data_IF_129675103745
#
_entry.id   IF_129675103745
#
_cell.length_a   1.000
_cell.length_b   1.000
_cell.length_c   1.000
_cell.angle_alpha   90.00
_cell.angle_beta   90.00
_cell.angle_gamma   90.00
#
_symmetry.space_group_name_H-M   'P 1'
#
loop_
_entity.id
_entity.type
_entity.pdbx_description
1 polymer ?
#
# COMPACT_ATOMS: atom_id res chain seq x y z
N UNK A 1 13.52 23.05 -39.51
CA UNK A 1 14.36 22.14 -38.87
C UNK A 1 12.89 20.89 -37.96
N UNK A 2 13.41 19.75 -38.36
CA UNK A 2 12.14 18.84 -37.39
C UNK A 2 13.39 17.82 -36.98
N UNK A 3 12.95 17.42 -35.81
CA UNK A 3 12.69 15.89 -35.23
C UNK A 3 11.82 15.78 -34.40
N UNK A 4 11.08 15.30 -33.67
CA UNK A 4 10.28 14.42 -33.00
C UNK A 4 10.89 12.71 -33.60
N UNK A 5 11.22 12.23 -32.23
CA UNK A 5 11.60 10.82 -32.20
C UNK A 5 11.22 10.02 -31.27
N UNK A 6 9.89 9.49 -31.96
CA UNK A 6 9.24 8.26 -32.02
C UNK A 6 10.54 7.06 -32.31
N UNK A 7 10.14 6.33 -31.73
CA UNK A 7 11.18 5.08 -31.06
C UNK A 7 9.97 3.63 -31.16
N UNK A 8 9.56 3.15 -32.25
CA UNK A 8 8.98 1.86 -32.33
C UNK A 8 9.65 0.90 -33.19
N UNK A 9 10.64 -0.07 -33.09
CA UNK A 9 10.41 -1.82 -33.58
C UNK A 9 11.95 -1.69 -34.62
N UNK A 10 12.31 -3.33 -34.11
CA UNK A 10 12.76 -3.60 -35.27
C UNK A 10 14.47 -3.84 -34.60
N UNK A 11 14.86 -5.26 -34.79
CA UNK A 11 14.91 -6.57 -35.01
C UNK A 11 15.18 -7.44 -34.06
N UNK A 12 14.43 -8.92 -34.11
CA UNK A 12 15.34 -10.11 -33.59
C UNK A 12 16.50 -9.86 -34.73
N UNK A 13 17.52 -10.41 -33.72
CA UNK A 13 18.69 -11.48 -35.10
C UNK A 13 19.23 -12.21 -34.28
N UNK A 14 18.42 -13.49 -33.78
CA UNK A 14 19.48 -14.85 -33.79
C UNK A 14 20.67 -14.81 -34.09
N UNK A 15 21.75 -15.26 -33.18
CA UNK A 15 23.06 -15.31 -33.96
C UNK A 15 23.70 -16.43 -32.79
N UNK A 16 24.01 -17.97 -33.11
CA UNK A 16 25.21 -18.75 -33.11
C UNK A 16 26.21 -18.66 -33.10
N UNK A 17 27.42 -18.52 -31.67
CA UNK A 17 28.16 -18.57 -32.07
C UNK A 17 29.10 -19.19 -30.80
N UNK A 18 29.00 -20.56 -30.86
CA UNK A 18 30.36 -20.99 -30.24
C UNK A 18 31.88 -20.91 -30.49
N UNK A 19 32.75 -20.53 -29.70
CA UNK A 19 34.12 -20.04 -30.09
C UNK A 19 34.41 -20.45 -28.44
N UNK A 20 35.17 -22.22 -29.47
CA UNK A 20 36.62 -23.00 -28.53
C UNK A 20 37.65 -21.83 -28.68
N UNK A 21 37.96 -21.67 -27.67
CA UNK A 21 40.28 -21.55 -27.47
C UNK A 21 40.09 -22.08 -26.23
N UNK A 22 40.96 -22.87 -26.21
CA UNK A 22 42.06 -23.88 -25.16
C UNK A 22 43.28 -23.46 -25.39
N UNK A 23 43.98 -23.65 -24.03
CA UNK A 23 45.41 -23.80 -23.42
C UNK A 23 46.00 -22.37 -22.90
N UNK A 24 47.26 -22.85 -21.84
CA UNK A 24 48.12 -22.20 -21.19
C UNK A 24 47.44 -21.44 -19.98
N UNK A 25 48.25 -22.58 -18.48
CA UNK A 25 49.06 -22.70 -17.94
C UNK A 25 49.99 -21.85 -16.80
N UNK A 26 49.94 -22.42 -15.85
CA UNK A 26 50.57 -21.80 -14.86
C UNK A 26 50.29 -20.89 -13.24
N UNK A 27 49.56 -21.82 -12.50
CA UNK A 27 49.99 -21.64 -11.13
C UNK A 27 49.30 -20.15 -10.55
N UNK A 28 48.59 -19.66 -9.53
CA UNK A 28 48.42 -19.57 -8.34
C UNK A 28 47.78 -19.85 -7.24
N UNK A 29 48.29 -20.96 -6.33
CA UNK A 29 47.85 -20.82 -4.65
C UNK A 29 46.14 -20.42 -4.72
N UNK A 30 45.36 -21.68 -3.88
CA UNK A 30 43.98 -21.69 -2.73
C UNK A 30 44.31 -20.87 -1.76
N UNK A 31 43.45 -19.31 -2.69
CA UNK A 31 43.00 -18.43 -1.64
C UNK A 31 41.46 -19.44 -1.02
N UNK A 32 41.31 -20.15 -0.30
CA UNK A 32 39.94 -20.83 0.19
C UNK A 32 39.01 -19.61 0.89
N UNK A 33 38.14 -20.24 0.84
CA UNK A 33 37.57 -19.32 1.76
C UNK A 33 36.47 -17.53 1.33
N UNK A 34 36.35 -17.62 0.03
CA UNK A 34 35.72 -16.77 -0.16
C UNK A 34 33.87 -17.45 -0.08
N UNK A 35 33.48 -17.11 1.59
CA UNK A 35 31.60 -17.28 1.92
C UNK A 35 31.29 -16.76 0.57
N UNK A 36 30.87 -17.85 -0.36
CA UNK A 36 29.91 -17.47 -1.41
C UNK A 36 28.55 -17.42 -0.25
N UNK A 37 28.54 -15.59 -0.35
CA UNK A 37 26.75 -15.43 0.74
C UNK A 37 26.39 -16.06 -0.52
N UNK A 38 25.62 -16.86 -0.73
CA UNK A 38 24.67 -16.70 -1.79
C UNK A 38 23.46 -16.23 -1.46
N UNK A 39 23.24 -15.19 -1.46
CA UNK A 39 22.75 -14.19 -1.76
C UNK A 39 21.42 -14.49 -2.69
N UNK A 40 20.27 -15.78 -2.71
CA UNK A 40 19.40 -15.61 -3.07
C UNK A 40 19.06 -14.47 -4.02
N UNK A 41 19.19 -14.48 -5.18
CA UNK A 41 18.28 -13.21 -5.94
C UNK A 41 16.83 -13.53 -6.21
N UNK A 42 15.98 -12.47 -6.13
CA UNK A 42 14.72 -12.38 -6.97
C UNK A 42 14.22 -11.84 -7.32
N UNK A 43 13.93 -12.07 -8.61
CA UNK A 43 13.39 -11.23 -10.02
C UNK A 43 12.09 -10.18 -8.98
N UNK A 44 12.02 -9.11 -9.40
CA UNK A 44 11.15 -8.52 -8.42
C UNK A 44 10.04 -8.64 -8.49
N UNK A 45 9.31 -9.23 -9.55
CA UNK A 45 7.86 -10.04 -10.09
C UNK A 45 7.13 -10.97 -9.44
N UNK A 46 8.25 -11.79 -8.77
CA UNK A 46 8.19 -12.87 -7.83
C UNK A 46 6.97 -12.73 -7.24
N UNK A 47 6.30 -14.32 -7.46
CA UNK A 47 5.00 -14.10 -6.78
C UNK A 47 5.45 -14.79 -4.82
N UNK A 48 6.71 -14.66 -4.68
CA UNK A 48 7.26 -13.67 -3.26
C UNK A 48 7.26 -13.32 -2.47
N UNK A 49 7.06 -12.01 -3.54
CA UNK A 49 6.57 -10.83 -2.66
C UNK A 49 5.43 -10.30 -3.10
N UNK A 50 4.05 -11.40 -3.69
CA UNK A 50 2.52 -11.14 -3.56
C UNK A 50 1.98 -9.97 -2.46
N UNK A 51 2.33 -10.93 -1.11
CA UNK A 51 1.67 -10.51 0.09
C UNK A 51 2.25 -8.82 0.37
N UNK A 52 3.95 -9.05 0.04
CA UNK A 52 4.43 -7.87 0.67
C UNK A 52 4.15 -6.95 0.06
N UNK A 53 4.37 -6.93 -1.40
CA UNK A 53 3.74 -5.76 -2.47
C UNK A 53 2.32 -4.92 -1.49
N UNK A 54 1.54 -6.18 -1.66
CA UNK A 54 -0.09 -5.46 -1.21
C UNK A 54 -0.13 -4.62 0.17
N UNK A 55 0.70 -5.56 1.07
CA UNK A 55 1.07 -4.72 2.50
C UNK A 55 1.62 -3.11 2.50
N UNK A 56 2.71 -3.57 1.65
CA UNK A 56 3.09 -2.06 1.19
C UNK A 56 2.45 -1.05 0.47
N UNK A 57 1.68 -1.60 -0.40
CA UNK A 57 0.49 -0.39 -1.44
C UNK A 57 -0.50 -0.06 -0.05
N UNK A 58 -0.80 -0.46 0.72
CA UNK A 58 -2.14 -0.48 1.90
C UNK A 58 -1.49 0.64 2.86
N UNK A 59 -0.56 -0.03 2.92
CA UNK A 59 0.38 0.94 3.90
C UNK A 59 0.93 2.46 3.64
N UNK A 60 0.99 2.35 2.69
CA UNK A 60 1.44 3.87 1.78
C UNK A 60 -0.46 4.54 1.57
N UNK A 61 -0.92 3.66 0.78
CA UNK A 61 -2.52 4.48 0.99
C UNK A 61 -3.09 4.68 2.10
N UNK A 62 -2.91 4.47 3.23
CA UNK A 62 -3.27 4.57 4.67
C UNK A 62 -2.82 5.77 4.88
N UNK A 63 -1.22 6.15 5.06
CA UNK A 63 -0.39 7.04 5.11
C UNK A 63 -0.84 8.71 4.26
N UNK A 64 -0.98 8.19 3.26
CA UNK A 64 -1.40 9.20 2.21
C UNK A 64 -2.51 10.18 2.83
N UNK A 65 -3.67 9.17 3.17
CA UNK A 65 -4.97 9.63 3.69
C UNK A 65 -5.08 10.24 4.97
N UNK A 66 -4.13 9.71 6.10
CA UNK A 66 -3.69 10.11 7.08
C UNK A 66 -3.29 11.79 6.70
N UNK A 67 -2.20 11.95 5.96
CA UNK A 67 -1.47 12.75 5.47
C UNK A 67 -2.10 14.48 4.75
N UNK A 68 -3.19 13.71 4.35
CA UNK A 68 -3.94 14.65 3.17
C UNK A 68 -4.96 14.95 4.46
N UNK A 69 -5.02 14.62 5.67
CA UNK A 69 -6.20 15.34 6.88
C UNK A 69 -5.25 16.30 7.70
N UNK A 70 -3.69 16.02 7.53
CA UNK A 70 -2.89 17.28 8.46
C UNK A 70 -1.89 18.33 7.36
N UNK A 71 -2.32 18.26 6.31
CA UNK A 71 -2.04 19.32 5.10
C UNK A 71 -2.74 19.97 4.41
N UNK A 72 -2.55 20.80 3.69
CA UNK A 72 -2.96 21.46 2.85
C UNK A 72 -3.65 22.93 3.05
N UNK A 73 -4.17 23.11 2.72
CA UNK A 73 -5.78 24.26 3.29
C UNK A 73 -6.95 23.73 4.06
N UNK A 74 -7.77 24.56 4.68
CA UNK A 74 -9.46 23.87 5.08
C UNK A 74 -8.85 23.22 6.84
N UNK A 75 -9.91 23.16 7.44
CA UNK A 75 -10.48 22.72 8.70
C UNK A 75 -10.72 21.31 8.89
N UNK A 76 -9.80 20.69 9.66
CA UNK A 76 -10.18 19.21 10.01
C UNK A 76 -10.15 18.55 11.45
N UNK A 77 -11.54 18.28 11.77
CA UNK A 77 -11.41 17.20 13.22
C UNK A 77 -10.30 16.09 13.46
N UNK A 78 -9.62 15.84 12.72
CA UNK A 78 -8.43 14.88 12.61
C UNK A 78 -7.20 15.93 13.25
N UNK A 79 -7.20 15.47 14.91
CA UNK A 79 -6.41 16.39 15.48
C UNK A 79 -5.00 15.60 15.90
N UNK A 80 -3.82 16.42 15.90
CA UNK A 80 -2.07 15.92 16.42
C UNK A 80 -2.19 14.00 16.57
N UNK A 81 -3.00 14.38 18.21
CA UNK A 81 -2.87 12.85 19.12
C UNK A 81 -3.80 11.92 18.23
N UNK A 82 -4.60 12.23 17.45
CA UNK A 82 -5.65 11.26 16.20
C UNK A 82 -4.57 10.47 15.22
N UNK A 83 -4.08 11.61 15.00
CA UNK A 83 -3.13 10.96 13.19
C UNK A 83 -2.08 10.07 14.29
N UNK A 84 -0.92 10.46 15.01
CA UNK A 84 -0.61 9.92 15.82
C UNK A 84 -0.85 8.56 16.41
N UNK A 85 -2.56 8.16 16.92
CA UNK A 85 -3.03 6.85 16.95
C UNK A 85 -3.04 6.21 15.79
N UNK A 86 -3.72 6.92 14.67
CA UNK A 86 -3.99 5.96 13.29
C UNK A 86 -2.73 5.80 12.91
N UNK A 87 -1.44 6.33 12.51
CA UNK A 87 -0.58 5.92 12.57
C UNK A 87 0.17 4.20 13.12
N UNK A 88 0.43 4.11 14.59
CA UNK A 88 0.36 2.95 15.38
C UNK A 88 -0.65 2.23 14.65
N UNK A 89 -1.88 2.21 14.55
CA UNK A 89 -2.94 1.27 14.07
C UNK A 89 -2.41 0.66 12.71
N UNK A 90 -1.89 1.75 11.67
CA UNK A 90 -1.54 1.18 10.71
C UNK A 90 -0.24 0.35 10.56
N UNK A 91 0.75 0.87 11.44
CA UNK A 91 2.05 0.50 11.48
C UNK A 91 1.67 -1.10 12.22
N UNK A 92 0.54 -1.53 13.00
CA UNK A 92 -0.15 -2.89 13.14
C UNK A 92 -0.64 -3.28 12.25
N UNK A 93 -0.81 -3.10 11.02
CA UNK A 93 -1.63 -3.46 9.83
C UNK A 93 -3.22 -3.53 9.77
N UNK A 94 -3.76 -2.28 10.48
CA UNK A 94 -5.08 -1.75 10.12
C UNK A 94 -4.31 -1.19 8.75
N UNK A 95 -5.82 -0.19 8.40
CA UNK A 95 -5.82 -0.01 6.88
C UNK A 95 -6.96 1.24 6.94
N UNK A 96 -6.55 2.56 6.42
CA UNK A 96 -7.45 3.84 6.65
C UNK A 96 -8.18 3.87 5.41
N UNK A 97 -9.78 3.95 5.33
CA UNK A 97 -10.52 4.25 4.67
C UNK A 97 -10.99 5.33 4.53
N UNK A 98 -11.03 6.56 3.35
CA UNK A 98 -11.49 7.58 3.56
C UNK A 98 -12.96 7.53 2.20
N UNK A 99 -14.22 8.03 2.73
CA UNK A 99 -15.62 7.83 2.23
C UNK A 99 -15.15 9.34 2.33
N UNK A 100 -16.48 9.82 1.02
CA UNK A 100 -17.24 11.49 1.38
C UNK A 100 -18.69 11.52 1.98
N UNK A 101 -19.19 12.01 2.71
CA UNK A 101 -20.13 12.28 3.51
C UNK A 101 -21.37 10.92 2.60
N UNK A 102 -22.03 11.69 1.90
CA UNK A 102 -22.35 11.14 0.42
C UNK A 102 -22.73 9.33 0.64
N UNK A 103 -21.33 9.16 -0.02
CA UNK A 103 -21.02 7.47 -0.15
C UNK A 103 -20.71 6.83 1.37
N UNK A 104 -20.30 7.33 2.70
CA UNK A 104 -20.62 6.84 3.72
C UNK A 104 -21.99 6.65 3.96
N UNK A 105 -22.59 7.43 3.74
CA UNK A 105 -23.82 7.48 4.25
C UNK A 105 -24.75 6.51 3.16
N UNK A 106 -24.63 6.38 2.30
CA UNK A 106 -25.23 5.41 1.31
C UNK A 106 -24.73 3.80 1.63
N UNK A 107 -23.66 3.99 2.23
CA UNK A 107 -22.93 2.34 2.45
C UNK A 107 -23.13 2.16 3.53
N UNK A 108 -23.12 2.87 4.46
CA UNK A 108 -23.63 2.55 6.44
C UNK A 108 -24.67 2.88 6.37
N UNK A 109 -25.42 3.88 6.26
CA UNK A 109 -26.92 4.15 6.30
C UNK A 109 -26.97 5.68 6.92
N UNK A 110 -28.27 6.19 6.63
CA UNK A 110 -28.51 7.57 6.23
C UNK A 110 -28.14 8.71 7.46
N UNK A 111 -28.56 7.01 8.85
CA UNK A 111 -28.27 7.94 10.20
C UNK A 111 -26.85 8.76 10.76
N UNK A 112 -25.76 8.39 9.97
CA UNK A 112 -24.37 8.50 9.88
C UNK A 112 -24.41 10.48 9.48
N UNK A 113 -25.03 10.78 8.77
CA UNK A 113 -25.03 12.67 8.41
C UNK A 113 -25.36 13.21 9.53
N UNK A 114 -25.96 12.95 10.63
CA UNK A 114 -25.73 13.54 11.83
C UNK A 114 -25.07 12.82 13.13
N UNK A 115 -24.29 11.54 12.64
CA UNK A 115 -24.02 10.82 13.75
C UNK A 115 -22.66 11.85 14.24
N UNK A 116 -22.88 11.86 15.26
CA UNK A 116 -21.03 12.11 16.44
C UNK A 116 -19.84 10.90 15.72
N UNK A 117 -18.52 11.32 16.00
CA UNK A 117 -17.52 10.02 15.45
C UNK A 117 -17.44 9.09 16.72
N UNK A 118 -17.97 9.62 17.50
CA UNK A 118 -18.63 8.53 19.00
C UNK A 118 -19.49 7.46 18.44
N UNK A 119 -20.78 7.84 18.01
CA UNK A 119 -21.95 7.05 17.79
C UNK A 119 -21.52 6.47 16.62
N UNK A 120 -20.59 6.93 16.01
CA UNK A 120 -20.55 5.98 14.27
C UNK A 120 -19.73 4.88 14.47
N UNK A 121 -18.60 4.89 15.47
CA UNK A 121 -17.34 3.99 16.10
C UNK A 121 -18.35 3.10 16.62
N UNK A 122 -19.32 3.09 17.42
CA UNK A 122 -20.11 2.15 18.21
C UNK A 122 -21.27 1.34 17.31
N UNK A 123 -21.73 2.14 16.57
CA UNK A 123 -22.38 1.49 15.39
C UNK A 123 -21.59 0.46 14.41
N UNK A 124 -20.46 1.28 14.00
CA UNK A 124 -19.46 0.32 12.95
C UNK A 124 -18.82 -0.79 13.97
N UNK A 125 -18.84 -0.51 14.91
CA UNK A 125 -17.92 -1.84 15.85
C UNK A 125 -18.81 -3.02 15.92
N UNK A 126 -19.91 -2.49 16.28
CA UNK A 126 -21.65 -3.37 16.54
C UNK A 126 -21.38 -4.24 15.14
N UNK A 127 -21.68 -3.38 13.94
CA UNK A 127 -21.96 -4.49 12.73
C UNK A 127 -20.67 -5.13 12.27
N UNK A 128 -19.24 -4.42 12.41
CA UNK A 128 -17.96 -5.40 11.76
C UNK A 128 -17.42 -5.56 12.73
N UNK A 129 -17.49 -5.82 14.12
CA UNK A 129 -16.97 -6.34 15.20
C UNK A 129 -15.60 -5.55 15.71
N UNK A 130 -14.72 -5.98 16.34
CA UNK A 130 -13.14 -5.39 16.96
C UNK A 130 -12.51 -5.34 15.92
N UNK A 131 -12.80 -5.28 14.63
CA UNK A 131 -11.92 -5.02 13.27
C UNK A 131 -11.89 -3.26 12.93
N UNK A 132 -13.10 -2.91 13.31
CA UNK A 132 -13.20 -1.32 13.33
C UNK A 132 -12.00 -0.69 14.58
N UNK A 133 -10.84 0.48 14.66
CA UNK A 133 -10.44 0.66 15.65
C UNK A 133 -10.64 2.02 15.72
N UNK A 134 -10.90 2.70 14.86
CA UNK A 134 -11.68 4.03 15.19
C UNK A 134 -12.27 4.97 14.16
N UNK A 135 -13.26 5.72 14.18
CA UNK A 135 -14.10 5.81 13.18
C UNK A 135 -13.94 7.43 13.48
N UNK A 136 -13.53 8.81 12.64
CA UNK A 136 -13.76 10.25 12.60
C UNK A 136 -14.04 10.69 11.61
N UNK A 137 -14.55 12.10 11.61
CA UNK A 137 -14.66 12.94 10.74
C UNK A 137 -13.32 13.77 10.10
N UNK A 138 -13.71 14.13 8.88
CA UNK A 138 -11.95 14.25 7.71
C UNK A 138 -12.64 15.53 7.86
N UNK A 139 -11.03 16.47 6.82
CA UNK A 139 -11.35 17.56 6.12
C UNK A 139 -12.71 17.44 5.31
N UNK A 140 -13.33 18.48 4.77
CA UNK A 140 -14.52 18.36 3.55
C UNK A 140 -15.52 17.88 3.93
N UNK A 141 -16.23 17.01 5.17
CA UNK A 141 -17.42 16.69 5.48
C UNK A 141 -16.95 14.95 5.18
N UNK A 142 -16.01 14.64 4.85
CA UNK A 142 -15.74 13.09 4.91
C UNK A 142 -15.95 12.23 5.81
N UNK A 143 -15.61 10.81 6.17
CA UNK A 143 -15.41 10.03 6.75
C UNK A 143 -14.32 9.28 6.70
N UNK A 144 -13.87 9.35 7.75
CA UNK A 144 -12.35 8.71 8.32
C UNK A 144 -13.01 7.14 9.04
N UNK A 145 -12.31 5.90 8.58
CA UNK A 145 -12.68 4.75 9.32
C UNK A 145 -10.99 3.56 9.33
N UNK A 146 -10.84 3.13 10.42
CA UNK A 146 -9.16 2.61 10.74
C UNK A 146 -9.91 1.25 10.92
N UNK A 147 -9.62 0.43 10.08
CA UNK A 147 -10.03 -1.30 10.13
C UNK A 147 -9.18 -2.04 10.20
N UNK A 148 -8.89 -2.78 10.68
CA UNK A 148 -7.49 -4.12 10.55
C UNK A 148 -8.07 -4.84 9.38
N UNK A 149 -7.15 -5.43 8.70
CA UNK A 149 -7.54 -6.32 7.58
C UNK A 149 -8.51 -7.18 7.63
N UNK A 150 -8.24 -7.53 8.96
CA UNK A 150 -9.56 -8.74 9.51
C UNK A 150 -11.28 -8.50 9.09
N UNK A 151 -11.28 -7.10 8.70
CA UNK A 151 -13.02 -6.73 8.28
C UNK A 151 -12.67 -7.01 6.64
N UNK A 152 -13.39 -8.35 6.29
CA UNK A 152 -13.30 -8.64 5.18
C UNK A 152 -14.67 -8.47 4.90
N UNK A 153 -15.65 -7.83 5.57
CA UNK A 153 -17.39 -7.12 5.09
C UNK A 153 -17.21 -6.27 4.23
N UNK A 154 -18.22 -6.00 3.26
CA UNK A 154 -18.42 -5.03 2.63
C UNK A 154 -18.26 -3.37 3.29
N UNK A 155 -17.68 -2.49 3.12
CA UNK A 155 -17.59 -2.26 1.47
C UNK A 155 -16.15 -2.07 2.07
N UNK A 156 -14.89 -2.60 2.88
CA UNK A 156 -13.84 -3.14 3.41
C UNK A 156 -13.17 -3.83 2.68
N UNK A 157 -13.90 -5.04 2.17
CA UNK A 157 -13.05 -6.22 1.22
C UNK A 157 -12.68 -5.71 -0.01
N UNK A 158 -13.74 -4.73 -0.88
CA UNK A 158 -13.63 -4.35 -1.82
C UNK A 158 -12.99 -3.04 -2.38
N UNK A 159 -12.47 -2.16 -1.28
CA UNK A 159 -11.99 -1.17 -1.32
C UNK A 159 -10.89 -1.55 -1.96
N UNK A 160 -10.34 -1.73 -2.68
CA UNK A 160 -9.22 -1.93 -3.57
C UNK A 160 -8.32 -0.53 -3.77
N UNK A 161 -7.87 0.39 -2.79
CA UNK A 161 -6.81 1.43 -3.00
C UNK A 161 -5.88 0.93 -4.41
N UNK A 162 -5.89 0.09 -4.99
CA UNK A 162 -5.28 0.05 -6.93
C UNK A 162 -4.81 1.41 -7.31
#
# INVERSE_FOLDING_TARGET
MPTTRSWTNRYNRSSSSRTTNSSGAWGRSNFSGSHQVSSATWPCNSPKFSSVRDECQTKISSFRTIYAQCSGAGKTCFSPSTANKWTKFVNNGACVYQFSGVQFSKTFGRQFNYATPTTAFRMMKRKYGAGIKAVTQGRNNTWLVCASSNVTARPFSNYSWK
#
